data_IF_331487395129
#
_entry.id   IF_331487395129
#
_cell.length_a   1.000
_cell.length_b   1.000
_cell.length_c   1.000
_cell.angle_alpha   90.00
_cell.angle_beta   90.00
_cell.angle_gamma   90.00
#
_symmetry.space_group_name_H-M   'P 1'
#
loop_
_entity.id
_entity.type
_entity.pdbx_description
1 polymer ?
#
# COMPACT_ATOMS: atom_id res chain seq x y z
N UNK A 1 25.98 4.38 43.00
CA UNK A 1 25.23 3.01 43.35
C UNK A 1 24.30 2.71 42.50
N UNK A 2 24.49 2.25 41.20
CA UNK A 2 23.80 1.45 39.70
C UNK A 2 22.78 0.71 40.13
N UNK A 3 21.62 1.41 39.95
CA UNK A 3 20.46 -0.20 39.81
C UNK A 3 20.87 -1.29 38.51
N UNK A 4 20.49 -2.55 38.98
CA UNK A 4 20.92 -4.01 38.46
C UNK A 4 19.85 -3.58 37.67
N UNK A 5 20.68 -4.07 36.35
CA UNK A 5 19.98 -3.95 34.99
C UNK A 5 18.49 -5.46 35.42
N UNK A 6 17.66 -4.54 35.43
CA UNK A 6 16.07 -5.79 35.60
C UNK A 6 15.75 -5.82 33.99
N UNK A 7 15.76 -7.15 33.65
CA UNK A 7 15.32 -7.70 32.64
C UNK A 7 13.53 -7.28 32.38
N UNK A 8 13.74 -6.05 31.44
CA UNK A 8 12.57 -5.05 31.15
C UNK A 8 12.06 -6.43 29.99
N UNK A 9 10.71 -6.43 30.03
CA UNK A 9 10.45 -7.75 28.69
C UNK A 9 10.57 -6.35 27.37
N UNK A 10 10.43 -6.84 26.35
CA UNK A 10 10.29 -6.05 24.97
C UNK A 10 9.42 -4.93 25.62
N UNK A 11 8.51 -4.78 26.19
CA UNK A 11 6.91 -4.10 26.29
C UNK A 11 7.16 -3.19 27.46
N UNK A 12 8.06 -3.61 28.31
CA UNK A 12 8.03 -2.45 28.96
C UNK A 12 9.56 -1.48 28.97
N UNK A 13 10.42 -1.86 28.06
CA UNK A 13 11.30 -1.37 27.45
C UNK A 13 10.52 -0.20 26.45
N UNK A 14 9.48 -0.43 25.87
CA UNK A 14 8.92 -0.10 24.68
C UNK A 14 8.03 1.36 25.85
N UNK A 15 6.86 1.56 26.66
CA UNK A 15 6.72 2.05 27.69
C UNK A 15 7.77 2.75 28.22
N UNK A 16 9.17 2.70 28.21
CA UNK A 16 9.79 3.75 28.60
C UNK A 16 10.39 5.14 27.88
N UNK A 17 10.00 4.23 26.55
CA UNK A 17 10.74 5.41 25.62
C UNK A 17 9.83 6.50 25.24
N UNK A 18 10.94 7.22 24.35
CA UNK A 18 10.51 8.73 23.79
C UNK A 18 8.86 8.89 22.85
N UNK A 19 8.19 9.78 22.52
CA UNK A 19 7.33 9.95 21.86
C UNK A 19 7.60 9.37 20.59
N UNK A 20 9.04 9.24 19.93
CA UNK A 20 8.76 8.64 18.35
C UNK A 20 8.84 6.90 18.80
N UNK A 21 9.01 6.46 19.84
CA UNK A 21 8.74 5.08 20.12
C UNK A 21 7.00 4.68 19.64
N UNK A 22 7.03 5.69 20.77
CA UNK A 22 5.07 5.29 20.09
C UNK A 22 4.50 5.26 19.10
N UNK A 23 4.51 5.98 18.17
CA UNK A 23 4.78 5.86 16.69
C UNK A 23 4.86 5.05 15.71
N UNK A 24 5.95 4.25 16.11
CA UNK A 24 6.98 2.99 15.81
C UNK A 24 6.01 2.07 15.90
N UNK A 25 5.73 1.48 17.92
CA UNK A 25 4.61 0.39 17.97
C UNK A 25 3.38 0.89 17.30
N UNK A 26 2.74 2.24 17.18
CA UNK A 26 1.23 2.10 16.56
C UNK A 26 1.64 1.42 14.72
N UNK A 27 2.85 2.22 14.02
CA UNK A 27 2.75 1.67 12.67
C UNK A 27 3.02 0.24 12.31
N UNK A 28 3.87 -0.25 13.35
CA UNK A 28 4.23 -1.33 13.47
C UNK A 28 3.14 -2.58 13.90
N UNK A 29 2.31 -1.96 14.72
CA UNK A 29 0.99 -3.16 14.86
C UNK A 29 0.33 -2.89 13.77
N UNK A 30 -0.32 -1.14 13.37
CA UNK A 30 -1.15 -1.28 12.03
C UNK A 30 -1.07 -2.15 11.17
N UNK A 31 0.60 -1.85 10.68
CA UNK A 31 1.34 -2.64 9.77
C UNK A 31 0.87 -4.06 9.37
N UNK A 32 1.15 -4.64 10.49
CA UNK A 32 0.67 -6.15 11.12
C UNK A 32 -0.73 -6.63 10.80
N UNK A 33 -1.67 -5.87 11.41
CA UNK A 33 -2.95 -5.84 11.11
C UNK A 33 -3.57 -5.74 9.36
N UNK A 34 -3.04 -4.82 9.02
CA UNK A 34 -3.05 -4.87 7.72
C UNK A 34 -2.33 -5.67 6.61
N UNK A 35 -1.19 -6.37 7.37
CA UNK A 35 -0.67 -7.25 6.42
C UNK A 35 -1.56 -8.52 5.96
N UNK A 36 -2.07 -8.93 7.57
CA UNK A 36 -2.97 -9.69 7.35
C UNK A 36 -4.08 -9.79 6.96
N UNK A 37 -4.79 -8.86 6.91
CA UNK A 37 -6.13 -8.45 6.15
C UNK A 37 -5.38 -8.59 4.52
N UNK A 38 -4.84 -7.64 3.90
CA UNK A 38 -4.52 -7.73 2.86
C UNK A 38 -4.15 -9.02 2.16
N UNK A 39 -3.57 -10.36 3.50
CA UNK A 39 -3.15 -11.60 2.76
C UNK A 39 -4.59 -12.85 2.48
N UNK A 40 -5.54 -12.14 3.48
CA UNK A 40 -7.01 -12.42 3.45
C UNK A 40 -8.09 -12.18 2.66
N UNK A 41 -7.75 -10.85 2.00
CA UNK A 41 -8.50 -10.32 0.58
C UNK A 41 -8.28 -10.49 -0.26
N UNK A 42 -6.80 -10.28 -0.60
CA UNK A 42 -5.90 -10.83 -2.21
C UNK A 42 -6.65 -12.06 -3.09
N UNK A 43 -7.10 -12.91 -2.51
CA UNK A 43 -7.09 -13.97 -2.89
C UNK A 43 -8.43 -13.68 -3.58
N UNK A 44 -9.31 -13.03 -3.03
CA UNK A 44 -10.74 -13.06 -3.01
C UNK A 44 -10.98 -11.91 -4.07
N UNK A 45 -9.99 -10.78 -3.82
CA UNK A 45 -9.85 -9.56 -4.94
C UNK A 45 -9.22 -10.20 -6.35
N UNK A 46 -8.56 -10.64 -6.42
CA UNK A 46 -7.81 -11.37 -7.66
C UNK A 46 -8.73 -12.79 -7.99
N UNK A 47 -9.42 -13.58 -7.61
CA UNK A 47 -10.74 -14.17 -8.06
C UNK A 47 -11.85 -13.29 -8.52
N UNK A 48 -12.40 -12.52 -8.10
CA UNK A 48 -13.54 -11.46 -8.64
C UNK A 48 -13.23 -10.51 -9.62
N UNK A 49 -11.80 -10.25 -9.86
CA UNK A 49 -11.40 -9.75 -10.71
C UNK A 49 -10.93 -10.54 -12.20
N UNK A 50 -10.89 -11.11 -11.89
CA UNK A 50 -10.28 -12.39 -13.18
C UNK A 50 -12.19 -12.96 -13.61
N UNK A 51 -12.62 -13.23 -12.61
CA UNK A 51 -14.31 -13.59 -13.09
C UNK A 51 -15.05 -12.29 -13.98
N UNK A 52 -14.88 -11.35 -13.80
CA UNK A 52 -15.12 -10.46 -13.97
C UNK A 52 -14.52 -9.57 -15.20
N UNK A 53 -13.52 -9.84 -15.42
CA UNK A 53 -12.54 -9.25 -16.65
C UNK A 53 -13.28 -9.12 -17.43
N UNK A 54 -13.49 -9.99 -18.33
CA UNK A 54 -14.39 -9.99 -19.89
C UNK A 54 -15.42 -9.21 -20.08
N UNK A 55 -16.32 -8.97 -19.29
CA UNK A 55 -17.60 -8.13 -19.18
C UNK A 55 -16.59 -6.44 -18.76
N UNK A 56 -15.89 -6.28 -17.96
CA UNK A 56 -15.10 -4.94 -17.77
C UNK A 56 -14.36 -4.51 -19.05
N UNK A 57 -13.96 -5.13 -19.59
CA UNK A 57 -13.15 -4.73 -20.88
C UNK A 57 -14.05 -4.12 -22.06
N UNK A 58 -15.20 -4.10 -22.11
CA UNK A 58 -16.22 -2.62 -22.30
C UNK A 58 -16.32 -1.68 -22.00
N UNK A 59 -16.09 -1.40 -21.02
CA UNK A 59 -16.21 -0.27 -19.95
C UNK A 59 -15.03 0.53 -20.38
N UNK A 60 -15.35 2.21 -20.33
CA UNK A 60 -14.46 3.01 -21.06
C UNK A 60 -13.49 3.24 -19.78
N UNK A 61 -13.86 2.84 -18.34
CA UNK A 61 -12.68 3.29 -17.50
C UNK A 61 -12.08 2.14 -17.22
N UNK A 62 -11.99 0.44 -17.91
CA UNK A 62 -11.48 -0.23 -17.64
C UNK A 62 -9.78 -0.41 -17.89
N UNK A 63 -9.26 0.49 -18.87
CA UNK A 63 -7.77 0.66 -18.90
C UNK A 63 -7.14 1.10 -17.14
N UNK A 64 -8.14 1.70 -16.75
CA UNK A 64 -7.92 2.35 -15.22
C UNK A 64 -7.98 1.18 -14.10
N UNK A 65 -9.04 0.63 -14.33
CA UNK A 65 -8.86 -0.78 -13.42
C UNK A 65 -8.45 -2.10 -13.80
N UNK A 66 -7.92 -2.10 -15.04
CA UNK A 66 -6.80 -2.85 -15.10
C UNK A 66 -5.39 -2.30 -14.71
N UNK A 67 -5.25 -1.53 -14.76
CA UNK A 67 -3.75 -0.70 -14.42
C UNK A 67 -3.82 -0.95 -12.43
N UNK A 68 -5.20 -0.15 -11.81
CA UNK A 68 -5.83 -0.68 -10.50
C UNK A 68 -5.15 -2.68 -10.16
N UNK A 69 -5.67 -3.00 -10.83
CA UNK A 69 -5.41 -4.43 -10.38
C UNK A 69 -4.18 -4.86 -10.50
N UNK A 70 -3.18 -4.47 -11.83
CA UNK A 70 -1.89 -5.18 -11.96
C UNK A 70 -0.96 -4.24 -10.68
N UNK A 71 -1.54 -2.91 -10.45
CA UNK A 71 -0.66 -1.92 -9.37
C UNK A 71 -0.56 -3.14 -7.92
N UNK A 72 -2.04 -3.19 -7.27
CA UNK A 72 -1.97 -3.99 -6.56
C UNK A 72 -1.10 -5.38 -6.37
N UNK A 73 -1.66 -6.26 -7.48
CA UNK A 73 0.04 -7.04 -7.35
C UNK A 73 1.07 -6.98 -7.20
N UNK A 74 1.27 -6.00 -7.76
CA UNK A 74 2.54 -5.35 -7.60
C UNK A 74 3.19 -4.97 -6.24
N UNK A 75 2.07 -4.24 -5.71
CA UNK A 75 2.34 -3.55 -4.34
C UNK A 75 1.67 -4.71 -3.20
N UNK A 76 1.53 -5.88 -3.20
CA UNK A 76 0.95 -7.00 -2.58
C UNK A 76 1.97 -7.97 -2.08
N UNK A 77 3.08 -7.63 -3.08
CA UNK A 77 4.42 -9.12 -3.50
C UNK A 77 5.55 -7.86 -2.79
N UNK A 78 5.61 -6.41 -3.14
CA UNK A 78 6.16 -5.43 -2.92
C UNK A 78 6.27 -5.18 -0.70
N UNK A 79 4.63 -5.50 -0.71
CA UNK A 79 4.61 -5.27 1.08
C UNK A 79 5.09 -6.54 1.47
N UNK A 80 5.27 -7.76 1.50
CA UNK A 80 5.62 -8.96 1.61
C UNK A 80 7.09 -9.02 1.54
N UNK A 81 8.00 -7.95 0.17
CA UNK A 81 9.76 -7.86 0.36
C UNK A 81 9.83 -7.23 1.68
N UNK A 82 8.77 -6.02 2.16
CA UNK A 82 9.13 -5.00 3.28
C UNK A 82 9.38 -5.57 4.64
N UNK A 83 7.88 -6.56 4.17
CA UNK A 83 8.15 -7.45 6.29
C UNK A 83 8.67 -7.79 6.02
N UNK A 84 9.30 -8.62 5.08
CA UNK A 84 10.72 -9.89 5.25
C UNK A 84 11.93 -9.48 5.54
N UNK A 85 12.22 -8.04 4.83
CA UNK A 85 13.68 -7.00 5.32
C UNK A 85 13.20 -6.79 6.87
N UNK A 86 12.19 -6.31 7.04
CA UNK A 86 11.89 -5.65 8.53
C UNK A 86 12.37 -6.87 9.36
N UNK A 87 11.29 -8.03 9.23
CA UNK A 87 11.88 -9.40 9.76
C UNK A 87 13.70 -9.44 9.87
N UNK A 88 14.06 -9.89 8.51
CA UNK A 88 15.48 -9.90 8.64
C UNK A 88 16.26 -8.52 9.26
N UNK A 89 16.13 -7.43 9.21
CA UNK A 89 16.65 -6.47 10.09
C UNK A 89 16.64 -6.04 11.53
N UNK A 90 15.35 -7.02 12.49
CA UNK A 90 15.33 -7.20 13.57
C UNK A 90 15.87 -8.32 14.15
N UNK A 91 15.59 -9.19 13.69
CA UNK A 91 16.67 -10.64 14.08
C UNK A 91 17.94 -10.39 14.15
N UNK A 92 18.76 -9.98 12.89
CA UNK A 92 19.96 -9.54 13.54
C UNK A 92 20.57 -8.57 14.05
N UNK A 93 19.56 -7.61 14.22
CA UNK A 93 19.54 -6.34 15.47
C UNK A 93 19.37 -6.53 16.34
N UNK A 94 18.80 -7.45 17.09
CA UNK A 94 18.59 -7.97 18.14
C UNK A 94 19.52 -9.26 18.63
N UNK A 95 19.71 -9.66 18.17
CA UNK A 95 21.10 -10.67 18.24
C UNK A 95 21.98 -9.87 18.89
N UNK A 96 22.50 -8.95 18.31
CA UNK A 96 23.28 -8.23 18.63
C UNK A 96 23.62 -7.71 20.34
N UNK A 97 22.14 -7.67 20.60
CA UNK A 97 22.48 -7.25 22.20
C UNK A 97 22.36 -8.21 23.37
N UNK A 98 21.58 -9.65 23.04
CA UNK A 98 21.62 -10.40 23.68
C UNK A 98 22.96 -10.97 23.75
N UNK A 99 24.04 -10.91 22.93
CA UNK A 99 25.24 -11.29 23.29
C UNK A 99 26.76 -10.54 23.59
N UNK A 100 26.48 -10.00 24.69
CA UNK A 100 27.65 -9.53 24.94
C UNK A 100 29.12 -10.14 24.56
N UNK A 101 29.22 -11.22 23.54
CA UNK A 101 30.29 -11.77 23.09
C UNK A 101 31.00 -11.10 21.76
N UNK A 102 32.00 -10.66 22.07
CA UNK A 102 33.00 -10.38 20.77
C UNK A 102 32.55 -10.99 19.63
N UNK A 103 32.26 -11.40 18.57
CA UNK A 103 32.04 -11.55 17.38
C UNK A 103 33.43 -11.49 16.91
N UNK A 104 34.40 -12.50 16.69
CA UNK A 104 35.48 -12.54 16.15
C UNK A 104 35.23 -12.59 14.45
N UNK A 105 34.11 -12.79 13.87
CA UNK A 105 33.63 -12.14 12.73
C UNK A 105 33.50 -10.27 12.58
N UNK A 106 34.61 -9.72 12.16
CA UNK A 106 34.77 -8.57 12.91
C UNK A 106 33.99 -6.99 12.46
N UNK A 107 34.67 -6.06 13.47
CA UNK A 107 33.51 -5.10 13.50
C UNK A 107 33.01 -4.62 12.15
N UNK A 108 33.92 -5.10 11.09
CA UNK A 108 33.36 -4.12 9.30
C UNK A 108 32.08 -4.99 8.86
N UNK A 109 32.23 -6.38 8.98
CA UNK A 109 31.07 -7.10 8.46
C UNK A 109 29.80 -6.49 8.68
N UNK A 110 29.37 -7.03 10.83
CA UNK A 110 28.16 -6.58 10.51
C UNK A 110 27.83 -4.87 10.53
N UNK A 111 29.02 -3.62 10.31
CA UNK A 111 28.80 -2.38 9.93
C UNK A 111 28.01 -2.33 8.48
N UNK A 112 28.74 -3.10 7.62
CA UNK A 112 28.26 -3.53 6.19
C UNK A 112 27.24 -3.76 6.06
N UNK A 113 26.77 -5.17 6.84
CA UNK A 113 25.45 -5.92 6.86
C UNK A 113 24.11 -4.51 7.03
N UNK A 114 24.73 -4.46 8.42
CA UNK A 114 23.46 -2.72 8.91
C UNK A 114 23.10 -1.83 8.03
N UNK A 115 24.46 -1.32 7.33
CA UNK A 115 24.39 -0.42 6.52
C UNK A 115 23.54 -1.01 5.02
N UNK A 116 23.70 -2.00 4.79
CA UNK A 116 22.74 -2.39 3.74
C UNK A 116 21.43 -2.55 3.79
N UNK A 117 20.75 -3.25 4.73
CA UNK A 117 19.30 -3.57 5.25
C UNK A 117 18.55 -1.50 5.22
N UNK A 118 19.50 -0.89 6.22
CA UNK A 118 19.00 0.60 6.21
C UNK A 118 19.00 1.53 4.47
N UNK A 119 19.97 1.06 4.36
CA UNK A 119 20.14 1.67 2.67
C UNK A 119 18.95 1.04 1.69
N UNK A 120 18.80 -0.03 2.16
CA UNK A 120 17.77 -1.18 1.54
C UNK A 120 16.48 -0.79 2.06
N UNK A 121 15.71 -0.46 3.01
CA UNK A 121 14.60 -0.04 3.53
C UNK A 121 14.27 0.99 3.40
N UNK A 122 15.24 2.40 3.38
CA UNK A 122 14.95 3.56 2.78
C UNK A 122 14.72 3.75 1.31
N UNK A 123 15.31 2.72 0.44
CA UNK A 123 14.87 2.69 -1.40
C UNK A 123 13.73 2.39 -1.44
N UNK A 124 13.14 1.10 -0.50
CA UNK A 124 11.59 0.32 -0.65
C UNK A 124 10.57 1.11 -0.08
N UNK A 125 11.06 2.03 0.91
CA UNK A 125 9.94 3.28 1.52
C UNK A 125 9.66 4.42 0.53
N UNK A 126 10.46 4.47 0.22
CA UNK A 126 10.55 5.85 -0.85
C UNK A 126 9.85 5.22 -1.82
N UNK A 127 9.94 4.01 -2.41
CA UNK A 127 8.91 3.78 -3.58
C UNK A 127 7.65 3.20 -3.21
N UNK A 128 7.69 2.63 -2.22
CA UNK A 128 6.17 2.48 -2.12
C UNK A 128 5.28 3.53 -1.64
N UNK A 129 5.55 5.01 -1.25
CA UNK A 129 4.67 6.33 -1.18
C UNK A 129 4.89 6.44 -2.40
N UNK A 130 5.63 6.18 -3.44
CA UNK A 130 5.32 6.57 -5.14
C UNK A 130 4.20 5.77 -5.22
N UNK A 131 3.71 4.79 -5.19
CA UNK A 131 2.50 3.32 -5.54
C UNK A 131 1.59 4.18 -4.78
N UNK A 132 1.38 4.63 -3.65
CA UNK A 132 0.43 5.07 -2.90
C UNK A 132 -0.15 6.42 -3.82
N UNK A 133 0.96 7.28 -3.69
CA UNK A 133 0.35 8.58 -5.01
C UNK A 133 -0.59 8.44 -6.16
N UNK A 134 0.45 7.26 -6.54
CA UNK A 134 0.13 6.68 -8.07
C UNK A 134 -1.86 6.28 -8.06
N UNK A 135 -1.63 5.21 -6.82
CA UNK A 135 -3.18 4.94 -6.33
C UNK A 135 -4.38 6.38 -6.36
N UNK A 136 -4.11 6.86 -5.38
CA UNK A 136 -4.98 8.54 -4.61
C UNK A 136 -5.03 9.23 -6.47
N UNK A 137 -4.13 9.41 -7.14
CA UNK A 137 -4.24 10.21 -8.09
C UNK A 137 -4.68 9.22 -9.17
N UNK A 138 -4.96 8.14 -9.65
CA UNK A 138 -6.03 6.81 -10.14
C UNK A 138 -6.72 6.83 -9.18
N UNK A 139 -7.59 6.91 -8.80
CA UNK A 139 -9.10 7.38 -7.74
C UNK A 139 -9.79 8.56 -8.57
N UNK A 140 -8.71 9.85 -8.48
CA UNK A 140 -9.12 11.25 -8.20
C UNK A 140 -9.60 11.48 -10.05
N UNK A 141 -8.49 10.64 -10.58
CA UNK A 141 -8.43 10.55 -12.57
C UNK A 141 -10.67 9.58 -12.77
N UNK A 142 -10.59 8.12 -11.73
CA UNK A 142 -11.35 7.39 -11.79
C UNK A 142 -12.48 8.24 -11.43
N UNK A 143 -12.44 8.95 -10.34
CA UNK A 143 -13.66 9.78 -9.72
C UNK A 143 -14.39 10.90 -10.93
N UNK A 144 -13.10 11.75 -11.09
CA UNK A 144 -13.66 12.95 -12.06
C UNK A 144 -14.58 12.22 -13.29
N UNK A 145 -13.91 10.99 -14.01
CA UNK A 145 -14.16 10.76 -14.97
C UNK A 145 -15.56 9.96 -14.89
N UNK A 146 -15.86 9.56 -13.87
CA UNK A 146 -17.16 8.56 -13.12
C UNK A 146 -18.29 10.34 -12.99
N UNK A 147 -17.76 11.05 -12.36
CA UNK A 147 -18.71 12.27 -12.16
C UNK A 147 -19.06 12.91 -13.57
N UNK A 148 -18.12 13.08 -14.36
CA UNK A 148 -18.56 13.70 -16.09
C UNK A 148 -19.01 13.39 -16.87
N UNK A 149 -18.87 12.28 -16.87
CA UNK A 149 -19.97 10.76 -17.58
C UNK A 149 -21.14 10.59 -16.76
N UNK A 150 -21.50 10.91 -15.68
CA UNK A 150 -22.55 10.94 -15.02
C UNK A 150 -23.63 12.12 -14.99
N UNK A 151 -23.11 13.40 -15.27
CA UNK A 151 -23.63 14.82 -15.33
C UNK A 151 -23.69 15.28 -16.64
N UNK A 152 -22.34 14.85 -17.50
CA UNK A 152 -22.26 15.49 -18.85
C UNK A 152 -22.19 14.61 -20.11
N UNK A 153 -23.52 13.85 -19.94
CA UNK A 153 -23.50 12.95 -21.10
C UNK A 153 -22.48 13.53 -22.50
N UNK A 154 -23.20 14.51 -22.46
CA UNK A 154 -22.38 15.87 -23.85
C UNK A 154 -20.92 15.21 -24.19
N UNK A 155 -20.38 14.95 -22.93
CA UNK A 155 -19.21 15.09 -23.04
C UNK A 155 -18.54 13.51 -23.01
N UNK A 156 -19.59 12.68 -23.54
CA UNK A 156 -18.74 11.31 -23.07
C UNK A 156 -17.62 10.87 -24.54
N UNK A 157 -17.96 11.63 -25.79
CA UNK A 157 -16.75 11.90 -26.89
C UNK A 157 -15.71 12.20 -27.30
N UNK A 158 -15.16 13.09 -25.62
CA UNK A 158 -14.59 13.48 -25.15
C UNK A 158 -13.78 13.03 -24.37
N UNK A 159 -14.59 12.22 -23.51
CA UNK A 159 -13.89 11.35 -22.56
C UNK A 159 -13.58 9.71 -23.34
N UNK A 160 -14.00 8.98 -24.01
CA UNK A 160 -13.76 7.99 -24.41
C UNK A 160 -12.47 8.47 -25.42
N UNK A 161 -11.14 7.93 -24.38
CA UNK A 161 -10.09 8.07 -25.28
C UNK A 161 -10.05 6.60 -25.50
N UNK A 162 -9.97 6.55 -26.50
CA UNK A 162 -8.99 4.92 -26.85
C UNK A 162 -8.26 4.17 -26.48
N UNK A 163 -8.60 2.71 -25.72
CA UNK A 163 -7.94 2.29 -24.97
C UNK A 163 -6.34 2.11 -24.84
N UNK A 164 -5.61 2.51 -26.40
CA UNK A 164 -4.34 2.82 -26.99
C UNK A 164 -3.84 3.82 -26.08
N UNK A 165 -4.76 4.88 -25.94
CA UNK A 165 -4.17 6.24 -25.95
C UNK A 165 -4.33 6.39 -24.21
N UNK A 166 -5.48 5.48 -23.66
CA UNK A 166 -5.34 5.54 -22.12
C UNK A 166 -3.78 4.68 -21.32
N UNK A 167 -3.90 3.67 -22.50
CA UNK A 167 -2.28 2.82 -21.84
C UNK A 167 -0.76 4.02 -22.17
N UNK A 168 -1.03 4.00 -22.85
CA UNK A 168 -0.22 5.84 -23.16
C UNK A 168 0.85 6.67 -21.80
N UNK A 169 -0.97 7.26 -22.26
CA UNK A 169 -0.91 7.92 -20.77
C UNK A 169 -0.95 7.69 -19.50
N UNK A 170 -0.98 6.28 -19.26
CA UNK A 170 -0.95 5.40 -17.99
C UNK A 170 0.75 5.54 -17.58
N UNK A 171 1.56 4.62 -18.88
CA UNK A 171 2.79 4.23 -19.10
C UNK A 171 3.68 5.63 -18.60
N UNK A 172 3.63 6.90 -19.57
CA UNK A 172 3.97 8.26 -19.71
C UNK A 172 4.15 8.46 -17.56
N UNK A 173 2.41 8.40 -17.15
CA UNK A 173 2.05 8.53 -15.53
C UNK A 173 3.45 8.09 -15.06
N UNK A 174 3.05 6.42 -15.06
CA UNK A 174 4.13 5.82 -14.31
C UNK A 174 5.80 5.79 -14.36
N UNK A 175 6.04 6.31 -15.20
CA UNK A 175 7.11 6.82 -15.52
C UNK A 175 7.87 7.65 -14.73
N UNK A 176 6.92 8.95 -15.04
CA UNK A 176 7.35 10.05 -14.35
C UNK A 176 7.56 9.94 -12.52
N UNK A 177 6.83 8.90 -12.08
CA UNK A 177 6.58 8.71 -11.13
C UNK A 177 7.57 8.24 -10.55
N UNK A 178 7.98 7.13 -11.53
CA UNK A 178 9.37 6.43 -10.79
C UNK A 178 10.99 6.97 -10.85
N UNK A 179 10.85 7.85 -11.93
CA UNK A 179 11.72 9.02 -12.67
C UNK A 179 11.97 9.70 -10.96
N UNK A 180 11.13 9.87 -10.22
CA UNK A 180 11.28 10.92 -9.22
C UNK A 180 11.33 10.29 -7.49
N UNK A 181 10.93 8.70 -7.43
CA UNK A 181 11.11 7.88 -6.55
C UNK A 181 13.14 7.66 -7.01
N UNK A 182 13.44 7.11 -8.14
CA UNK A 182 14.65 7.17 -8.15
C UNK A 182 15.69 8.28 -7.61
N UNK A 183 15.18 9.75 -8.68
CA UNK A 183 16.23 10.81 -7.79
C UNK A 183 16.20 11.11 -6.76
N UNK A 184 15.00 10.55 -5.54
CA UNK A 184 14.94 10.71 -4.01
C UNK A 184 15.81 9.85 -3.74
N UNK A 185 16.12 8.61 -4.07
CA UNK A 185 16.27 7.42 -3.47
C UNK A 185 17.97 7.90 -3.45
N UNK A 186 18.36 7.73 -4.90
CA UNK A 186 19.72 8.36 -4.61
C UNK A 186 20.18 10.10 -3.78
N UNK A 187 19.63 10.82 -3.98
CA UNK A 187 19.56 11.69 -2.87
C UNK A 187 19.54 11.40 -1.44
N UNK A 188 18.87 10.58 -1.08
CA UNK A 188 18.58 9.92 0.09
C UNK A 188 20.10 9.43 0.49
N UNK A 189 19.99 7.89 -0.02
CA UNK A 189 21.71 7.33 -0.09
C UNK A 189 22.72 8.68 0.05
N UNK A 190 22.92 9.17 -1.03
CA UNK A 190 24.39 10.16 -1.21
C UNK A 190 24.06 11.05 0.14
N UNK A 191 23.32 11.21 1.15
CA UNK A 191 23.30 12.24 2.37
C UNK A 191 23.30 11.00 3.31
N UNK A 192 23.11 9.75 3.25
CA UNK A 192 23.29 8.87 4.24
C UNK A 192 25.24 8.42 4.13
N UNK A 193 25.65 8.57 2.90
CA UNK A 193 27.39 8.26 3.08
C UNK A 193 27.65 9.98 2.94
N UNK A 194 27.18 10.63 3.25
CA UNK A 194 28.19 12.12 3.22
C UNK A 194 29.13 12.25 2.54
N UNK A 195 28.53 12.43 1.01
CA UNK A 195 29.08 12.68 -0.24
C UNK A 195 29.18 13.97 -0.51
N UNK A 196 30.28 14.69 -0.58
CA UNK A 196 30.20 16.16 -0.68
C UNK A 196 29.50 16.99 -2.04
N UNK A 197 29.15 15.88 -3.22
CA UNK A 197 28.07 16.19 -3.63
C UNK A 197 26.59 16.45 -3.34
N UNK A 198 26.38 15.68 -2.19
CA UNK A 198 24.89 16.06 -1.76
C UNK A 198 24.98 17.53 -0.71
N UNK A 199 26.55 18.04 -0.20
CA UNK A 199 26.28 19.49 0.09
C UNK A 199 26.62 20.87 -0.78
N UNK A 200 27.08 20.11 -2.21
CA UNK A 200 27.14 21.21 -3.29
C UNK A 200 25.51 21.70 -3.65
N UNK A 201 25.01 20.66 -4.53
CA UNK A 201 24.39 20.38 -5.35
C UNK A 201 22.82 21.13 -5.39
N UNK A 202 22.20 21.67 -3.65
CA UNK A 202 20.63 21.52 -4.01
C UNK A 202 20.68 22.66 -2.55
N UNK A 203 20.50 24.27 -2.64
CA UNK A 203 20.19 24.84 -1.62
C UNK A 203 19.02 24.23 -1.02
N UNK A 204 18.10 24.10 0.09
CA UNK A 204 17.11 24.03 1.10
C UNK A 204 15.44 24.09 -0.28
N UNK A 205 16.19 24.76 -1.12
CA UNK A 205 14.33 24.46 -1.89
C UNK A 205 14.42 23.37 -3.05
N UNK A 206 15.46 22.35 -3.65
CA UNK A 206 14.82 21.18 -3.75
C UNK A 206 14.22 20.14 -2.81
N UNK A 207 14.88 20.05 -1.62
CA UNK A 207 14.16 19.55 -0.34
C UNK A 207 12.72 19.89 -0.29
N UNK A 208 12.94 21.39 -0.25
CA UNK A 208 11.49 21.57 -0.34
C UNK A 208 10.25 21.19 -1.34
N UNK A 209 10.95 21.44 -2.73
CA UNK A 209 10.02 20.66 -4.20
C UNK A 209 9.72 19.15 -3.31
N UNK A 210 10.76 18.02 -3.07
CA UNK A 210 10.96 16.93 -2.86
C UNK A 210 9.45 16.62 -1.83
N UNK A 211 9.58 17.25 -0.89
CA UNK A 211 8.73 17.46 0.50
C UNK A 211 7.59 18.00 -0.35
N UNK A 212 7.11 19.50 -0.60
CA UNK A 212 6.07 20.02 -1.36
C UNK A 212 5.14 19.26 -2.00
N UNK A 213 5.72 17.88 -3.22
CA UNK A 213 4.41 17.24 -3.70
C UNK A 213 3.39 16.51 -3.12
N UNK A 214 3.87 16.63 -1.76
CA UNK A 214 2.74 15.71 -0.34
C UNK A 214 1.93 16.19 -0.43
N UNK A 215 2.38 17.66 -0.30
CA UNK A 215 1.69 19.06 0.35
C UNK A 215 0.47 19.25 -0.16
N UNK A 216 -0.37 19.22 -1.37
CA UNK A 216 -1.73 18.49 -1.75
C UNK A 216 -2.61 18.06 -1.27
N UNK A 217 -2.00 16.86 -1.26
CA UNK A 217 -2.54 15.57 -0.92
C UNK A 217 -2.60 15.78 0.83
N UNK A 218 -1.97 15.87 1.34
CA UNK A 218 -2.23 16.28 2.82
C UNK A 218 -2.17 18.14 3.69
N UNK A 219 -2.70 18.73 2.80
CA UNK A 219 -3.01 19.94 3.36
C UNK A 219 -3.62 20.18 4.75
N UNK A 220 -5.28 19.53 4.96
CA UNK A 220 -5.38 19.46 6.04
C UNK A 220 -4.88 19.18 7.32
N UNK A 221 -3.84 18.36 7.07
CA UNK A 221 -2.96 17.50 7.90
C UNK A 221 -1.65 18.62 8.19
N UNK A 222 -1.26 18.88 7.30
CA UNK A 222 -0.17 20.41 7.67
C UNK A 222 -0.65 21.51 7.89
N UNK A 223 -1.64 22.02 7.81
CA UNK A 223 -2.39 23.13 8.01
C UNK A 223 -2.57 22.61 10.06
N UNK A 224 -2.53 21.40 10.48
CA UNK A 224 -3.01 21.34 11.64
C UNK A 224 -1.48 21.19 12.65
N UNK A 225 -0.67 20.20 11.85
CA UNK A 225 0.77 20.27 11.67
C UNK A 225 1.24 21.59 11.89
N UNK A 226 1.43 22.07 11.57
CA UNK A 226 1.64 24.02 11.59
C UNK A 226 1.17 24.75 12.56
N UNK A 227 -0.22 24.58 13.18
CA UNK A 227 -1.07 24.88 13.81
C UNK A 227 -0.26 24.60 15.30
N UNK A 228 -0.37 23.24 15.24
CA UNK A 228 0.25 22.67 16.78
C UNK A 228 2.37 23.27 17.02
N UNK A 229 2.70 23.50 16.25
CA UNK A 229 4.28 23.48 16.21
C UNK A 229 5.02 22.62 16.51
N UNK A 230 4.35 20.97 15.24
CA UNK A 230 5.05 19.78 15.42
C UNK A 230 6.20 19.73 14.43
N UNK A 231 7.09 18.67 14.71
CA UNK A 231 8.02 18.56 13.57
C UNK A 231 7.82 17.80 12.05
N UNK A 232 7.29 18.83 11.30
CA UNK A 232 6.26 18.40 10.08
C UNK A 232 7.05 17.50 9.33
N UNK A 233 8.55 17.50 9.15
CA UNK A 233 9.21 16.27 8.01
C UNK A 233 9.21 14.73 8.63
N UNK A 234 8.91 14.78 9.70
CA UNK A 234 9.22 13.59 10.56
C UNK A 234 7.69 12.94 10.86
N UNK A 235 6.75 13.88 11.08
CA UNK A 235 5.60 13.04 11.35
C UNK A 235 4.91 13.10 9.66
N UNK A 236 5.18 13.85 8.80
CA UNK A 236 4.76 13.53 7.43
C UNK A 236 4.91 12.38 7.03
N UNK A 237 6.16 11.96 7.44
CA UNK A 237 6.70 10.53 6.32
C UNK A 237 5.63 9.51 7.50
N UNK A 238 5.72 9.46 8.71
CA UNK A 238 4.65 8.47 9.43
C UNK A 238 3.41 8.34 8.49
N UNK A 239 2.78 9.59 8.22
CA UNK A 239 0.98 9.39 7.65
C UNK A 239 1.82 8.98 6.29
N UNK A 240 2.62 9.27 5.41
CA UNK A 240 3.34 8.44 4.44
C UNK A 240 2.96 6.80 4.45
N UNK A 241 4.16 6.40 5.41
CA UNK A 241 4.06 5.16 5.73
C UNK A 241 2.70 4.56 5.84
N UNK A 242 1.45 5.25 6.85
CA UNK A 242 0.45 4.77 7.39
C UNK A 242 0.10 4.44 5.85
N UNK A 243 -0.47 5.42 5.47
CA UNK A 243 -1.39 5.52 3.67
C UNK A 243 -0.70 4.25 2.98
N UNK A 244 0.40 3.84 3.43
CA UNK A 244 1.08 3.38 2.11
C UNK A 244 0.84 1.60 2.63
N UNK A 245 -0.01 1.26 4.13
CA UNK A 245 0.03 0.50 4.41
C UNK A 245 -1.93 0.46 4.51
N UNK A 246 -2.64 0.97 4.29
CA UNK A 246 -3.66 1.26 4.38
C UNK A 246 -4.14 1.21 3.25
N UNK A 247 -3.96 2.35 2.26
CA UNK A 247 -4.39 1.72 1.07
C UNK A 247 -4.57 0.81 0.30
N UNK A 248 -3.81 -0.39 0.40
CA UNK A 248 -4.24 -1.68 -0.25
C UNK A 248 -5.25 -2.60 -0.17
N UNK A 249 -5.33 -1.78 1.18
CA UNK A 249 -7.01 -2.80 1.86
C UNK A 249 -8.23 -1.90 1.53
N UNK A 250 -7.51 -1.05 1.82
CA UNK A 250 -8.95 -0.01 1.65
C UNK A 250 -9.83 -0.25 -0.11
N UNK A 251 -8.64 -0.14 -0.88
CA UNK A 251 -8.93 -0.56 -2.56
C UNK A 251 -9.34 -1.97 -2.26
N UNK A 252 -8.90 -3.11 -2.14
CA UNK A 252 -9.36 -4.20 -2.11
C UNK A 252 -10.41 -4.90 -1.55
N UNK A 253 -10.95 -3.77 -0.38
CA UNK A 253 -11.69 -3.95 0.93
C UNK A 253 -13.57 -3.26 -0.31
N UNK A 254 -12.60 -2.24 -1.03
CA UNK A 254 -13.61 -0.92 -1.70
C UNK A 254 -14.76 -2.02 -3.24
N UNK A 255 -13.24 -2.47 -3.59
CA UNK A 255 -13.28 -3.09 -4.36
C UNK A 255 -14.06 -4.45 -4.45
N UNK A 256 -14.08 -5.39 -3.71
CA UNK A 256 -14.70 -6.44 -3.33
C UNK A 256 -16.01 -5.97 -2.54
N UNK A 257 -16.43 -4.78 -1.93
CA UNK A 257 -17.76 -4.50 -1.05
C UNK A 257 -18.31 -3.54 -2.00
N UNK A 258 -17.61 -2.78 -2.91
CA UNK A 258 -18.83 -1.61 -2.86
C UNK A 258 -19.17 -1.82 -4.37
N UNK A 259 -19.30 -2.63 -4.96
CA UNK A 259 -20.21 -2.90 -6.27
C UNK A 259 -20.65 -4.74 -5.82
N UNK A 260 -22.33 -4.32 -6.32
CA UNK A 260 -22.88 -5.79 -5.81
C UNK A 260 -22.63 -6.69 -6.76
N UNK A 261 -22.38 -6.70 -7.89
CA UNK A 261 -22.23 -7.88 -8.96
C UNK A 261 -20.72 -8.24 -8.79
N UNK A 262 -19.60 -7.71 -7.48
CA UNK A 262 -18.54 -8.16 -7.10
C UNK A 262 -18.44 -9.29 -5.61
N UNK A 263 -19.73 -8.75 -5.12
CA UNK A 263 -20.55 -8.89 -3.93
C UNK A 263 -21.17 -10.50 -3.96
N UNK A 264 -21.75 -10.40 -4.94
CA UNK A 264 -22.89 -11.48 -5.76
C UNK A 264 -21.63 -12.97 -6.22
N UNK A 265 -20.38 -12.62 -6.90
CA UNK A 265 -19.49 -13.35 -7.18
C UNK A 265 -19.10 -13.78 -5.89
N UNK A 266 -18.40 -13.48 -4.88
CA UNK A 266 -18.00 -13.91 -3.38
C UNK A 266 -18.72 -14.46 -3.10
N UNK A 267 -20.32 -14.59 -3.01
CA UNK A 267 -21.14 -15.30 -2.18
C UNK A 267 -21.71 -16.42 -2.52
N UNK A 268 -21.35 -16.53 -4.46
CA UNK A 268 -21.41 -17.89 -5.14
C UNK A 268 -20.14 -18.43 -5.04
N UNK A 269 -18.88 -18.07 -4.53
CA UNK A 269 -17.95 -18.37 -4.68
C UNK A 269 -17.93 -19.59 -3.03
N UNK A 270 -18.20 -18.63 -2.77
CA UNK A 270 -18.39 -19.01 -0.74
C UNK A 270 -19.36 -20.14 -0.56
N UNK A 271 -20.26 -20.09 -1.48
CA UNK A 271 -21.80 -21.08 -1.38
C UNK A 271 -21.19 -22.40 -2.10
N UNK A 272 -20.79 -22.39 -3.15
CA UNK A 272 -20.00 -23.45 -4.08
C UNK A 272 -18.66 -23.98 -3.11
N UNK A 273 -18.00 -23.45 -2.03
CA UNK A 273 -16.71 -23.69 -1.50
C UNK A 273 -17.10 -24.39 -0.16
N UNK A 274 -18.25 -23.58 1.00
CA UNK A 274 -18.23 -24.15 1.98
C UNK A 274 -19.91 -24.48 1.92
N UNK A 275 -20.72 -24.09 0.96
CA UNK A 275 -22.07 -25.02 1.11
C UNK A 275 -21.56 -25.62 0.78
N UNK A 276 -22.20 -26.76 1.96
CA UNK A 276 -22.74 -28.12 1.42
C UNK A 276 -23.89 -28.61 0.47
N UNK A 277 -23.72 -29.61 -0.69
CA UNK A 277 -24.36 -29.89 -1.86
C UNK A 277 -25.80 -30.10 -0.78
N UNK A 278 -26.51 -29.72 -0.27
CA UNK A 278 -27.70 -29.81 0.08
C UNK A 278 -28.25 -30.11 -1.49
N UNK A 279 -28.91 -31.51 -1.60
CA UNK A 279 -29.75 -31.52 -2.47
C UNK A 279 -30.85 -30.96 -2.21
N UNK A 280 -31.48 -29.98 -3.01
CA UNK A 280 -32.57 -29.17 -2.83
C UNK A 280 -33.24 -29.77 -3.65
N UNK A 281 -34.04 -30.45 -2.46
CA UNK A 281 -35.63 -31.35 -3.06
C UNK A 281 -36.14 -30.42 -4.20
N UNK A 282 -36.29 -30.58 -4.94
CA UNK A 282 -37.15 -29.80 -5.74
C UNK A 282 -37.85 -29.12 -5.53
N UNK A 283 -38.28 -27.54 -6.15
CA UNK A 283 -38.73 -26.93 -4.97
C UNK A 283 -40.59 -26.90 -5.04
N UNK A 284 -40.71 -26.97 -4.42
CA UNK A 284 -42.66 -26.90 -4.05
C UNK A 284 -43.24 -26.74 -5.69
N UNK A 285 -42.54 -25.49 -6.34
CA UNK A 285 -43.52 -25.33 -7.50
C UNK A 285 -43.48 -26.32 -8.80
N UNK A 286 -42.22 -26.99 -9.02
CA UNK A 286 -42.06 -28.10 -10.14
C UNK A 286 -43.11 -29.33 -9.96
N UNK A 287 -43.26 -29.43 -8.01
CA UNK A 287 -44.41 -30.67 -8.06
C UNK A 287 -45.86 -30.00 -8.48
N UNK A 288 -46.27 -28.92 -8.80
CA UNK A 288 -47.16 -28.29 -9.15
C UNK A 288 -47.55 -28.31 -10.62
N UNK A 289 -46.12 -27.49 -11.05
CA UNK A 289 -46.31 -27.90 -13.20
C UNK A 289 -46.30 -29.41 -13.25
N UNK A 290 -45.84 -30.50 -12.47
CA UNK A 290 -46.05 -32.08 -13.17
C UNK A 290 -47.51 -32.38 -12.27
N UNK A 291 -47.92 -32.33 -11.49
CA UNK A 291 -49.19 -32.66 -11.28
C UNK A 291 -50.05 -31.94 -12.26
N UNK A 292 -49.94 -31.18 -12.69
CA UNK A 292 -50.71 -30.14 -13.57
C UNK A 292 -50.31 -31.29 -15.35
N UNK A 293 -49.33 -31.68 -15.26
CA UNK A 293 -49.22 -32.25 -16.42
C UNK A 293 -50.03 -33.80 -16.89
N UNK A 294 -50.00 -34.41 -15.53
CA UNK A 294 -50.77 -35.49 -15.62
C UNK A 294 -52.19 -36.34 -15.13
N UNK A 295 -53.22 -34.77 -15.35
CA UNK A 295 -54.67 -34.60 -15.74
C UNK A 295 -54.93 -33.95 -16.80
#
# INVERSE_FOLDING_TARGET
>A
MALPYQNFTYWELLLATSFDDVFQVYYTIVSWICTFLSLLCFPFYVYVYRVNREKDKESLVFPITDSFYKLMIFTFIFFIIEQIEWFLWMYFTYKKESSNQEYVLGFLPVLKTFGFFQVLGIALDSFSIRITQMFHVMLSILAIQKFILYFFESTRKYIELGQKKMKIGLFIFYSAFFIKAFIRAMYMVACRLHMPFCMTLLPKRILYYVVFDDFIIHIPMYSYLLYHHYNIPHDLTYFGQLDWVTAPITMQVSYLGCNKKNLEVIFVYLRKKFGRVASVEPSRIERTTAALQEN
#
